data_IF_969085878659
#
_entry.id   IF_969085878659
#
_cell.length_a   1.000
_cell.length_b   1.000
_cell.length_c   1.000
_cell.angle_alpha   90.00
_cell.angle_beta   90.00
_cell.angle_gamma   90.00
#
_symmetry.space_group_name_H-M   'P 1'
#
loop_
_entity.id
_entity.type
_entity.pdbx_description
1 polymer ?
#
# COMPACT_ATOMS: atom_id res chain seq x y z
N UNK A 1 39.57 -21.42 3.57
CA UNK A 1 38.72 -22.11 2.53
C UNK A 1 38.53 -20.77 1.35
N UNK A 2 39.46 -21.28 0.25
CA UNK A 2 39.52 -20.50 -0.84
C UNK A 2 38.28 -20.44 -1.76
N UNK A 3 38.12 -19.59 -2.52
CA UNK A 3 37.18 -19.56 -4.10
C UNK A 3 37.91 -19.96 -5.17
N UNK A 4 37.36 -21.06 -5.86
CA UNK A 4 37.97 -21.47 -7.51
C UNK A 4 39.70 -21.44 -6.99
N UNK A 5 40.03 -22.08 -6.22
CA UNK A 5 41.53 -22.19 -5.80
C UNK A 5 42.41 -20.71 -5.31
N UNK A 6 41.46 -19.92 -4.95
CA UNK A 6 41.89 -18.25 -4.48
C UNK A 6 41.53 -18.32 -3.19
N UNK A 7 42.97 -17.79 -2.43
CA UNK A 7 42.66 -17.17 -0.96
C UNK A 7 41.47 -16.18 -0.94
N UNK A 8 40.43 -16.12 -0.20
CA UNK A 8 39.74 -14.82 0.55
C UNK A 8 40.07 -14.33 0.93
N UNK A 9 40.49 -13.03 0.59
CA UNK A 9 41.00 -11.84 1.09
C UNK A 9 39.83 -10.94 2.00
N UNK A 10 40.37 -9.80 2.65
CA UNK A 10 39.33 -8.98 3.02
C UNK A 10 38.51 -7.99 1.95
N UNK A 11 38.93 -7.86 0.64
CA UNK A 11 38.38 -7.24 -0.06
C UNK A 11 36.88 -8.04 -0.88
N UNK A 12 36.86 -9.27 -0.60
CA UNK A 12 36.39 -10.75 -1.04
C UNK A 12 35.27 -10.51 0.32
N UNK A 13 35.40 -10.56 1.36
CA UNK A 13 34.29 -10.35 2.63
C UNK A 13 33.59 -8.83 2.55
N UNK A 14 34.07 -7.57 2.28
CA UNK A 14 33.68 -6.49 2.04
C UNK A 14 32.29 -6.58 0.53
N UNK A 15 33.23 -7.20 -0.14
CA UNK A 15 32.08 -7.43 -1.60
C UNK A 15 30.63 -8.00 -1.29
N UNK A 16 30.92 -9.30 -0.55
CA UNK A 16 29.94 -10.04 -0.13
C UNK A 16 29.18 -9.63 0.93
N UNK A 17 29.55 -8.60 1.59
CA UNK A 17 28.66 -7.54 2.09
C UNK A 17 27.93 -6.63 1.72
N UNK A 18 28.71 -5.72 0.67
CA UNK A 18 28.04 -4.85 -0.31
C UNK A 18 27.08 -5.88 -1.02
N UNK A 19 27.45 -6.77 -1.82
CA UNK A 19 26.41 -7.59 -2.74
C UNK A 19 25.07 -7.88 -1.53
N UNK A 20 25.06 -8.46 -0.41
CA UNK A 20 24.41 -8.76 0.26
C UNK A 20 23.43 -7.26 0.80
N UNK A 21 23.85 -6.23 1.11
CA UNK A 21 23.06 -4.86 1.16
C UNK A 21 22.24 -4.57 -0.08
N UNK A 22 23.18 -4.79 -0.60
CA UNK A 22 22.16 -4.32 -2.40
C UNK A 22 21.37 -5.07 -2.43
N UNK A 23 21.24 -6.57 -2.50
CA UNK A 23 19.88 -7.32 -2.64
C UNK A 23 19.17 -7.10 -1.84
N UNK A 24 19.30 -6.69 -0.64
CA UNK A 24 18.45 -6.07 0.83
C UNK A 24 17.64 -4.92 0.42
N UNK A 25 18.75 -4.05 -0.28
CA UNK A 25 17.93 -2.91 -0.93
C UNK A 25 17.25 -2.90 -2.01
N UNK A 26 17.44 -4.05 -2.80
CA UNK A 26 16.76 -3.78 -3.95
C UNK A 26 15.62 -4.67 -3.71
N UNK A 27 15.47 -5.93 -2.61
CA UNK A 27 14.31 -6.13 -1.99
C UNK A 27 13.25 -5.51 -1.47
N UNK A 28 13.55 -4.19 -0.86
CA UNK A 28 13.00 -3.60 -0.05
C UNK A 28 12.50 -2.90 -1.05
N UNK A 29 12.78 -2.06 -2.09
CA UNK A 29 12.41 -1.22 -3.41
C UNK A 29 11.19 -2.29 -4.27
N UNK A 30 11.53 -3.43 -4.03
CA UNK A 30 10.64 -4.40 -4.79
C UNK A 30 9.07 -4.38 -3.75
N UNK A 31 9.56 -5.04 -2.67
CA UNK A 31 8.35 -4.98 -1.84
C UNK A 31 7.60 -3.58 -1.32
N UNK A 32 8.50 -2.51 -1.18
CA UNK A 32 7.73 -0.85 -1.51
C UNK A 32 7.09 -0.56 -2.67
N UNK A 33 7.42 -0.62 -3.88
CA UNK A 33 7.04 -0.47 -5.13
C UNK A 33 5.67 -1.69 -4.96
N UNK A 34 5.75 -2.99 -4.76
CA UNK A 34 4.33 -3.92 -5.08
C UNK A 34 3.18 -3.46 -4.01
N UNK A 35 3.71 -3.42 -3.03
CA UNK A 35 2.72 -2.58 -1.94
C UNK A 35 2.17 -1.13 -2.56
N UNK A 36 2.25 0.01 -3.17
CA UNK A 36 2.35 1.23 -3.33
C UNK A 36 0.62 1.72 -4.26
N UNK A 37 0.00 0.61 -4.98
CA UNK A 37 -1.29 1.16 -5.28
C UNK A 37 -2.25 0.73 -4.24
N UNK A 38 -2.16 0.10 -3.24
CA UNK A 38 -2.77 -0.39 -2.23
C UNK A 38 -3.00 0.66 -1.06
N UNK A 39 -1.35 1.66 -1.16
CA UNK A 39 -1.19 2.67 0.24
C UNK A 39 -1.61 3.64 -0.53
N UNK A 40 -2.02 3.94 -1.73
CA UNK A 40 -2.58 5.23 -2.41
C UNK A 40 -4.21 5.10 -2.40
N UNK A 41 -4.68 3.80 -2.28
CA UNK A 41 -6.13 3.82 -2.55
C UNK A 41 -6.53 4.11 -1.43
N UNK A 42 -5.95 3.86 0.25
CA UNK A 42 -5.81 3.83 1.41
C UNK A 42 -6.32 5.20 1.75
N UNK A 43 -5.34 6.23 1.28
CA UNK A 43 -5.00 7.43 1.49
C UNK A 43 -5.90 8.49 0.83
N UNK A 44 -6.45 7.77 -0.18
CA UNK A 44 -7.79 8.68 -0.60
C UNK A 44 -9.14 8.18 -0.46
N UNK A 45 -9.11 7.84 0.31
CA UNK A 45 -10.30 6.90 1.07
C UNK A 45 -11.37 6.10 0.09
N UNK A 46 -10.33 5.43 -0.95
CA UNK A 46 -11.02 4.80 -1.85
C UNK A 46 -11.94 3.75 -1.24
N UNK A 47 -13.49 3.38 -1.93
CA UNK A 47 -14.73 2.62 -1.33
C UNK A 47 -14.33 1.09 -1.18
N UNK A 48 -13.08 0.68 -2.53
CA UNK A 48 -12.64 -0.68 -3.06
C UNK A 48 -11.49 -0.42 -2.26
N UNK A 49 -10.80 0.07 -1.26
CA UNK A 49 -9.16 -0.04 -0.87
C UNK A 49 -8.45 -0.90 -0.48
N UNK A 50 -9.68 -2.09 0.35
CA UNK A 50 -8.82 -3.38 0.44
C UNK A 50 -8.85 -4.06 -0.79
N UNK A 51 -9.68 -4.24 -1.84
CA UNK A 51 -9.63 -4.97 -3.05
C UNK A 51 -8.30 -4.65 -3.79
N UNK A 52 -7.83 -2.87 -3.48
CA UNK A 52 -6.62 -2.62 -4.50
C UNK A 52 -5.66 -2.83 -3.35
N UNK A 53 -5.58 -3.16 -2.81
CA UNK A 53 -4.31 -3.57 -1.74
C UNK A 53 -3.91 -5.20 -2.31
N UNK A 54 -5.12 -6.39 -2.50
CA UNK A 54 -4.84 -7.37 -2.65
C UNK A 54 -4.96 -7.72 -3.71
N UNK A 55 -5.14 -6.97 -4.82
CA UNK A 55 -4.76 -6.38 -6.26
C UNK A 55 -2.99 -6.29 -6.29
N UNK A 56 -2.98 -5.43 -5.46
CA UNK A 56 -1.48 -4.83 -5.82
C UNK A 56 -0.49 -5.55 -5.35
N UNK A 57 -0.88 -6.36 -4.38
CA UNK A 57 0.14 -7.18 -3.42
C UNK A 57 0.01 -8.43 -4.54
N UNK A 58 -1.33 -9.61 -5.37
CA UNK A 58 -1.43 -10.49 -6.16
C UNK A 58 -1.34 -10.37 -7.36
N UNK A 59 -1.32 -9.02 -7.86
CA UNK A 59 -1.50 -8.99 -9.16
C UNK A 59 0.05 -8.35 -9.58
N UNK A 60 1.24 -8.63 -8.58
CA UNK A 60 2.51 -8.35 -9.45
C UNK A 60 2.87 -9.52 -9.45
N UNK A 61 2.44 -10.62 -9.33
CA UNK A 61 2.96 -11.78 -9.80
C UNK A 61 2.78 -11.90 -11.80
N UNK A 62 1.78 -10.75 -11.80
CA UNK A 62 1.64 -10.54 -13.53
C UNK A 62 2.02 -9.08 -13.44
N UNK A 63 2.73 -8.23 -14.08
CA UNK A 63 2.66 -6.97 -14.50
C UNK A 63 1.56 -6.62 -14.73
N UNK A 64 0.79 -6.99 -15.65
CA UNK A 64 -0.32 -6.12 -16.33
C UNK A 64 -1.65 -5.65 -14.73
N UNK A 65 -2.40 -6.91 -13.89
CA UNK A 65 -2.68 -6.52 -13.00
C UNK A 65 -2.41 -5.60 -11.98
N UNK A 66 -1.43 -5.66 -11.82
CA UNK A 66 -0.58 -4.67 -11.09
C UNK A 66 -0.64 -2.96 -11.35
N UNK A 67 -0.13 -2.95 -12.70
CA UNK A 67 -0.19 -1.92 -12.92
C UNK A 67 -2.13 -1.66 -12.95
N UNK A 68 -2.65 -2.41 -13.60
CA UNK A 68 -4.39 -2.32 -13.73
C UNK A 68 -4.83 -1.50 -12.48
N UNK A 69 -4.08 -2.28 -10.95
CA UNK A 69 -4.73 -1.65 -9.69
C UNK A 69 -4.07 -0.33 -9.05
N UNK A 70 -2.96 -0.22 -10.28
CA UNK A 70 -2.01 1.47 -9.82
C UNK A 70 -3.11 2.19 -10.36
N UNK A 71 -3.97 2.03 -11.71
CA UNK A 71 -4.58 2.99 -12.36
C UNK A 71 -6.13 2.79 -11.57
N UNK A 72 -6.54 1.90 -11.42
CA UNK A 72 -7.87 1.99 -10.11
C UNK A 72 -7.74 2.74 -9.04
N UNK A 73 -6.13 2.56 -8.58
CA UNK A 73 -6.41 3.33 -7.17
C UNK A 73 -6.13 5.01 -7.68
N UNK A 74 -5.90 5.40 -8.60
CA UNK A 74 -6.28 6.60 -9.21
C UNK A 74 -7.51 7.34 -9.65
N UNK A 75 -8.95 6.48 -10.10
CA UNK A 75 -9.57 6.24 -10.66
C UNK A 75 -10.32 6.71 -9.94
N UNK A 76 -10.98 7.76 -9.93
CA UNK A 76 -12.62 8.52 -9.22
C UNK A 76 -13.65 7.05 -8.62
N UNK A 77 -13.64 6.36 -7.87
CA UNK A 77 -14.51 5.40 -7.62
C UNK A 77 -15.25 5.79 -6.82
N UNK A 78 -16.24 6.92 -6.95
CA UNK A 78 -17.17 6.94 -6.41
C UNK A 78 -18.62 5.63 -6.47
N UNK A 79 -18.64 5.30 -5.86
CA UNK A 79 -20.00 4.17 -5.68
C UNK A 79 -20.87 4.36 -5.07
N UNK A 80 -22.16 4.54 -5.93
CA UNK A 80 -23.64 5.30 -5.48
C UNK A 80 -24.42 3.91 -5.86
N UNK A 81 -24.74 3.53 -4.52
CA UNK A 81 -25.89 2.80 -4.56
C UNK A 81 -27.53 3.41 -4.16
N UNK A 82 -28.31 3.34 -5.15
CA UNK A 82 -29.67 3.95 -5.13
C UNK A 82 -30.08 3.13 -3.70
N UNK A 83 -29.99 2.09 -3.48
CA UNK A 83 -30.87 1.59 -2.07
C UNK A 83 -30.18 1.61 -0.99
N UNK A 84 -28.69 2.09 -0.53
CA UNK A 84 -28.20 2.93 0.52
C UNK A 84 -28.02 4.37 0.57
N UNK A 85 -28.23 5.23 1.71
CA UNK A 85 -28.40 6.35 1.71
C UNK A 85 -26.52 6.69 1.41
N UNK A 86 -26.48 7.66 1.26
CA UNK A 86 -24.80 8.30 0.80
C UNK A 86 -24.24 8.18 2.16
N UNK A 87 -24.77 8.60 3.48
CA UNK A 87 -24.03 8.45 4.39
C UNK A 87 -24.02 7.49 5.23
N UNK A 88 -24.24 5.99 4.46
CA UNK A 88 -24.71 4.77 5.67
C UNK A 88 -23.35 4.03 4.31
N UNK A 89 -22.98 4.75 3.14
CA UNK A 89 -21.97 4.19 2.40
C UNK A 89 -20.46 5.19 2.99
N UNK A 90 -20.44 6.57 3.33
CA UNK A 90 -19.61 6.76 3.40
C UNK A 90 -19.07 6.49 5.04
N UNK A 91 -19.68 5.74 5.88
CA UNK A 91 -19.84 5.39 7.06
C UNK A 91 -19.16 3.74 6.98
N UNK A 92 -19.46 2.90 5.89
CA UNK A 92 -19.32 1.94 5.69
C UNK A 92 -17.46 2.02 5.31
N UNK A 93 -16.89 3.00 4.32
CA UNK A 93 -15.84 3.34 4.19
C UNK A 93 -14.93 3.57 5.05
N UNK A 94 -15.14 4.38 6.08
CA UNK A 94 -14.75 5.12 7.24
C UNK A 94 -14.14 3.74 7.59
N UNK A 95 -15.17 2.95 7.96
CA UNK A 95 -15.06 1.66 9.07
C UNK A 95 -13.65 0.96 8.21
N UNK A 96 -13.95 0.79 7.02
CA UNK A 96 -12.75 0.24 6.38
C UNK A 96 -11.39 0.71 6.02
N UNK A 97 -11.39 2.26 6.04
CA UNK A 97 -10.02 2.65 6.11
C UNK A 97 -9.65 2.82 7.14
N UNK A 98 -10.47 3.04 8.49
CA UNK A 98 -9.95 2.90 9.76
C UNK A 98 -9.47 1.42 10.22
N UNK A 99 -10.21 0.22 9.40
CA UNK A 99 -9.96 -0.91 10.14
C UNK A 99 -8.50 -1.24 9.21
N UNK A 100 -7.99 -0.39 7.47
CA UNK A 100 -6.75 -0.88 7.36
C UNK A 100 -5.51 0.33 7.89
N UNK A 101 -5.77 0.70 8.79
CA UNK A 101 -5.32 1.70 9.39
C UNK A 101 -4.82 3.01 9.05
N UNK A 102 -5.86 3.46 7.42
CA UNK A 102 -5.66 4.95 6.82
C UNK A 102 -5.91 5.52 7.94
N UNK A 103 -6.00 6.96 7.59
CA UNK A 103 -6.54 8.38 8.17
C UNK A 103 -7.49 8.72 7.11
N UNK A 104 -8.44 9.32 7.24
CA UNK A 104 -9.99 9.83 6.99
C UNK A 104 -9.37 11.10 6.13
N UNK A 105 -9.70 11.70 4.89
CA UNK A 105 -10.04 12.99 4.71
C UNK A 105 -10.82 13.63 5.63
N UNK A 106 -11.18 14.82 5.19
CA UNK A 106 -12.32 15.88 5.76
C UNK A 106 -13.62 15.32 5.15
N UNK A 107 -13.97 14.88 4.16
CA UNK A 107 -14.99 14.28 3.61
C UNK A 107 -15.50 13.18 4.07
N UNK A 108 -14.70 12.57 4.74
CA UNK A 108 -15.43 10.88 5.14
C UNK A 108 -15.30 10.93 6.78
N UNK A 109 -14.63 12.21 7.30
CA UNK A 109 -14.72 12.47 8.21
C UNK A 109 -15.86 12.58 9.02
N UNK A 110 -16.16 12.23 10.44
CA UNK A 110 -17.65 11.87 10.98
C UNK A 110 -17.62 13.58 11.73
N UNK A 111 -18.53 14.19 11.54
CA UNK A 111 -19.15 15.83 12.06
C UNK A 111 -19.24 15.17 13.16
N UNK A 112 -19.99 14.37 13.79
CA UNK A 112 -20.18 13.84 15.22
C UNK A 112 -18.99 13.33 15.97
N UNK A 113 -17.77 12.90 15.39
CA UNK A 113 -16.70 12.41 16.04
C UNK A 113 -16.92 12.93 17.72
N UNK A 114 -16.75 12.61 18.74
CA UNK A 114 -16.56 12.72 20.19
C UNK A 114 -15.01 13.08 20.36
N UNK A 115 -13.95 12.64 19.63
CA UNK A 115 -12.99 12.96 19.78
C UNK A 115 -12.29 14.16 18.48
N UNK A 116 -13.03 14.42 17.93
CA UNK A 116 -13.42 16.18 16.65
C UNK A 116 -13.50 16.76 17.55
N UNK A 117 -14.97 17.07 18.06
CA UNK A 117 -15.50 17.96 19.11
C UNK A 117 -15.01 18.43 20.06
N UNK A 118 -13.94 17.56 20.49
CA UNK A 118 -13.37 18.22 21.57
C UNK A 118 -12.33 18.84 21.31
N UNK A 119 -11.23 18.99 19.70
CA UNK A 119 -10.68 19.98 19.37
C UNK A 119 -10.63 21.28 18.42
N UNK A 120 -11.96 21.48 18.15
CA UNK A 120 -12.90 22.74 18.35
C UNK A 120 -12.65 23.84 19.50
#
# INVERSE_FOLDING_TARGET
MGLLGQPLGYYDYLTFIALILLLAAVMALFLFIMGLPGRIAIKRNHPHAEAVKIMGWMGFLAVVPWIHAFMWAFHDAATVDIRRMPDDERDAIRKDIKRLGGDLTEEYRDPLDPDETQKS
#
